data_IF_251740818409
#
_entry.id   IF_251740818409
#
_cell.length_a   1.000
_cell.length_b   1.000
_cell.length_c   1.000
_cell.angle_alpha   90.00
_cell.angle_beta   90.00
_cell.angle_gamma   90.00
#
_symmetry.space_group_name_H-M   'P 1'
#
loop_
_entity.id
_entity.type
_entity.pdbx_description
1 polymer ?
#
# COMPACT_ATOMS: atom_id res chain seq x y z
N UNK A 1 -4.52 -3.35 -2.64
CA UNK A 1 -5.30 -4.13 -3.35
C UNK A 1 -5.41 -5.35 -3.49
N UNK A 2 -4.50 -6.04 -2.27
CA UNK A 2 -4.88 -7.38 -2.28
C UNK A 2 -6.52 -7.65 -2.08
N UNK A 3 -7.11 -7.24 -0.62
CA UNK A 3 -8.58 -7.35 -0.44
C UNK A 3 -9.50 -6.99 -1.54
N UNK A 4 -9.21 -5.78 -2.44
CA UNK A 4 -10.18 -5.38 -3.18
C UNK A 4 -9.67 -6.51 -5.06
N UNK A 5 -9.26 -6.84 -4.86
CA UNK A 5 -8.79 -7.88 -6.15
C UNK A 5 -9.93 -9.39 -5.81
N UNK A 6 -9.68 -9.52 -4.44
CA UNK A 6 -10.26 -10.94 -4.18
C UNK A 6 -12.10 -10.43 -4.07
N UNK A 7 -12.39 -9.10 -3.52
CA UNK A 7 -13.80 -8.81 -4.16
C UNK A 7 -14.20 -8.35 -5.43
N UNK A 8 -13.16 -7.93 -6.42
CA UNK A 8 -13.58 -7.69 -7.50
C UNK A 8 -13.37 -9.30 -8.39
N UNK A 9 -12.50 -10.19 -7.97
CA UNK A 9 -12.60 -11.57 -8.39
C UNK A 9 -14.11 -12.23 -7.81
N UNK A 10 -14.49 -12.38 -7.31
CA UNK A 10 -15.95 -12.57 -6.29
C UNK A 10 -17.06 -12.03 -7.15
N UNK A 11 -16.86 -10.80 -7.01
CA UNK A 11 -17.79 -9.99 -8.25
C UNK A 11 -18.06 -10.30 -10.06
N UNK A 12 -17.14 -11.23 -10.27
CA UNK A 12 -16.72 -11.20 -11.55
C UNK A 12 -15.94 -10.76 -12.09
N UNK A 13 -14.98 -9.95 -11.90
CA UNK A 13 -14.67 -8.57 -12.52
C UNK A 13 -13.02 -9.00 -12.79
N UNK A 14 -12.56 -8.90 -13.96
CA UNK A 14 -11.05 -9.37 -14.39
C UNK A 14 -10.15 -8.23 -13.69
N UNK A 15 -9.23 -9.28 -12.73
CA UNK A 15 -8.45 -8.91 -11.73
C UNK A 15 -6.77 -8.88 -12.20
N UNK A 16 -6.17 -8.39 -11.99
CA UNK A 16 -4.44 -8.15 -12.98
C UNK A 16 -3.54 -9.55 -11.83
N UNK A 17 -3.17 -9.83 -12.83
CA UNK A 17 -2.04 -11.26 -12.55
C UNK A 17 -0.69 -10.93 -11.23
N UNK A 18 -0.67 -9.95 -12.01
CA UNK A 18 0.44 -9.27 -11.10
C UNK A 18 0.38 -7.68 -10.48
N UNK A 19 0.77 -7.43 -9.76
CA UNK A 19 0.61 -5.95 -8.50
C UNK A 19 2.12 -5.57 -8.22
N UNK A 20 2.43 -4.79 -9.18
CA UNK A 20 3.96 -3.83 -8.48
C UNK A 20 3.49 -2.94 -7.53
N UNK A 21 3.53 -2.96 -6.11
CA UNK A 21 3.11 -2.02 -5.57
C UNK A 21 4.31 -0.60 -5.31
N UNK A 22 5.28 -0.95 -5.87
CA UNK A 22 6.50 -0.18 -5.61
C UNK A 22 7.58 0.02 -4.69
N UNK A 23 8.96 0.18 -4.98
CA UNK A 23 9.68 0.59 -3.94
C UNK A 23 10.25 1.84 -3.77
N UNK A 24 10.72 2.01 -2.27
CA UNK A 24 11.28 3.58 -2.36
C UNK A 24 12.88 3.13 -1.39
N UNK A 25 13.77 3.77 -1.53
CA UNK A 25 14.67 3.72 -1.20
C UNK A 25 15.05 4.49 -0.03
N UNK A 26 15.01 4.07 1.04
CA UNK A 26 15.31 5.41 2.55
C UNK A 26 17.32 5.27 2.64
N UNK A 27 17.22 6.74 2.80
CA UNK A 27 18.74 6.68 3.37
C UNK A 27 18.30 7.90 4.59
N UNK A 28 19.51 8.21 5.13
CA UNK A 28 19.32 9.27 6.22
C UNK A 28 18.61 11.01 6.01
N UNK A 29 19.36 11.16 4.58
CA UNK A 29 18.15 12.56 4.32
C UNK A 29 17.37 12.58 3.95
N UNK A 30 16.44 11.35 3.70
CA UNK A 30 14.88 11.54 3.23
C UNK A 30 14.39 10.73 4.67
N UNK A 31 14.90 9.95 5.53
CA UNK A 31 14.13 10.01 7.01
C UNK A 31 13.12 10.04 7.27
N UNK A 32 13.37 11.74 7.59
CA UNK A 32 12.42 12.27 8.25
C UNK A 32 11.03 13.16 7.50
N UNK A 33 11.43 12.54 6.14
CA UNK A 33 10.19 12.97 5.30
C UNK A 33 8.66 12.64 5.72
N UNK A 34 7.90 13.53 5.66
CA UNK A 34 6.73 12.98 5.99
C UNK A 34 5.86 11.92 5.04
N UNK A 35 6.03 11.83 3.66
CA UNK A 35 6.15 10.49 3.09
C UNK A 35 6.72 9.42 3.62
N UNK A 36 7.90 9.40 3.84
CA UNK A 36 8.59 8.25 4.05
C UNK A 36 8.43 7.85 5.56
N UNK A 37 8.24 8.69 6.57
CA UNK A 37 7.47 8.49 7.82
C UNK A 37 5.98 7.75 7.91
N UNK A 38 4.95 8.22 6.63
CA UNK A 38 3.92 7.33 6.51
C UNK A 38 3.99 6.09 6.07
N UNK A 39 5.18 6.04 5.20
CA UNK A 39 5.38 4.48 5.04
C UNK A 39 6.10 3.49 5.76
N UNK A 40 6.83 4.30 6.70
CA UNK A 40 7.65 3.19 7.90
C UNK A 40 6.59 3.23 9.01
N UNK A 41 5.86 4.11 9.16
CA UNK A 41 4.36 4.32 10.21
C UNK A 41 3.48 4.69 9.72
N UNK A 42 2.61 3.34 9.01
CA UNK A 42 1.16 3.63 8.30
C UNK A 42 0.33 4.13 9.32
N UNK A 43 -0.66 4.92 9.19
CA UNK A 43 -1.53 5.55 10.13
C UNK A 43 -2.99 4.16 10.12
N UNK A 44 -2.42 2.96 10.61
CA UNK A 44 -3.47 2.17 10.70
C UNK A 44 -4.84 2.41 11.27
N UNK A 45 -4.77 3.47 12.41
CA UNK A 45 -5.95 3.99 12.99
C UNK A 45 -7.02 4.35 12.35
N UNK A 46 -6.47 4.80 11.50
CA UNK A 46 -7.12 5.74 10.40
C UNK A 46 -8.20 4.77 9.81
N UNK A 47 -7.50 3.39 9.39
CA UNK A 47 -8.16 2.60 8.61
C UNK A 47 -8.85 1.19 8.73
N UNK A 48 -8.81 0.82 10.11
CA UNK A 48 -8.51 -0.64 11.41
C UNK A 48 -9.36 -0.34 12.49
N UNK A 49 -10.53 1.01 12.50
CA UNK A 49 -11.05 1.18 13.58
C UNK A 49 -12.38 0.67 13.30
#
# INVERSE_FOLDING_TARGET
LGVHGIVDSLMGRPVQKRVDTGVTMVTKENLESPEIQALLHPPLDQYLK
#
